data_IF_735259753270
#
_entry.id   IF_735259753270
#
_cell.length_a   1.000
_cell.length_b   1.000
_cell.length_c   1.000
_cell.angle_alpha   90.00
_cell.angle_beta   90.00
_cell.angle_gamma   90.00
#
_symmetry.space_group_name_H-M   'P 1'
#
loop_
_entity.id
_entity.type
_entity.pdbx_description
1 polymer ?
#
# COMPACT_ATOMS: atom_id res chain seq x y z
N UNK A 1 -28.69 22.75 60.19
CA UNK A 1 -29.19 23.92 59.80
C UNK A 1 -28.68 25.09 60.64
N UNK A 2 -28.32 26.19 60.00
CA UNK A 2 -27.87 27.62 59.95
C UNK A 2 -26.11 27.63 59.85
N UNK A 3 -25.84 28.43 59.63
CA UNK A 3 -25.93 29.22 58.33
C UNK A 3 -24.81 30.23 57.69
N UNK A 4 -24.35 30.94 57.00
CA UNK A 4 -23.97 31.94 56.16
C UNK A 4 -22.38 32.08 56.67
N UNK A 5 -21.32 32.35 55.33
CA UNK A 5 -20.25 33.49 55.65
C UNK A 5 -19.21 32.94 54.27
N UNK A 6 -19.81 33.92 52.96
CA UNK A 6 -18.99 34.56 51.94
C UNK A 6 -18.00 35.08 53.00
N UNK A 7 -16.74 35.22 52.07
CA UNK A 7 -16.32 35.71 50.93
C UNK A 7 -15.58 35.65 50.08
N UNK A 8 -15.57 35.62 48.85
CA UNK A 8 -15.20 36.13 47.84
C UNK A 8 -13.71 37.09 47.67
N UNK A 9 -12.56 35.70 47.09
CA UNK A 9 -11.69 35.56 46.37
C UNK A 9 -11.75 35.66 45.11
N UNK A 10 -11.36 36.97 44.46
CA UNK A 10 -11.60 36.72 43.28
C UNK A 10 -10.14 36.52 42.67
N UNK A 11 -9.88 35.50 41.53
CA UNK A 11 -8.66 35.56 41.26
C UNK A 11 -8.39 35.58 39.21
N UNK A 12 -8.19 36.09 39.27
CA UNK A 12 -7.99 36.95 37.81
C UNK A 12 -6.88 35.21 37.38
N UNK A 13 -7.51 34.78 36.63
CA UNK A 13 -6.69 33.42 36.48
C UNK A 13 -6.72 34.12 34.68
N UNK A 14 -5.18 34.27 34.51
CA UNK A 14 -4.76 34.30 32.81
C UNK A 14 -5.26 33.74 31.98
N UNK A 15 -5.97 33.58 30.82
CA UNK A 15 -6.15 32.72 29.68
C UNK A 15 -4.89 32.85 28.77
N UNK A 16 -3.91 31.73 29.43
CA UNK A 16 -2.76 31.36 28.55
C UNK A 16 -3.43 30.55 26.99
N UNK A 17 -3.24 31.90 26.32
CA UNK A 17 -3.07 31.09 25.16
C UNK A 17 -1.69 30.48 24.94
N UNK A 18 -2.20 29.41 24.57
CA UNK A 18 -0.83 28.16 24.07
C UNK A 18 -1.19 28.43 23.02
N UNK A 19 0.15 28.34 22.31
CA UNK A 19 1.00 28.51 20.96
C UNK A 19 0.63 27.18 20.39
N UNK A 20 -0.76 27.10 19.43
CA UNK A 20 -0.39 25.65 18.29
C UNK A 20 0.80 25.94 17.95
N UNK A 21 1.30 24.62 17.56
CA UNK A 21 2.51 24.17 16.83
C UNK A 21 1.99 24.09 15.63
N UNK A 22 2.44 25.23 15.08
CA UNK A 22 2.25 24.97 13.32
C UNK A 22 3.61 23.92 12.57
N UNK A 23 2.75 22.63 12.97
CA UNK A 23 3.80 21.73 12.15
C UNK A 23 4.08 22.18 10.80
N UNK A 24 5.16 22.95 10.84
CA UNK A 24 5.97 22.37 9.43
C UNK A 24 6.06 21.68 8.81
N UNK A 25 4.72 21.63 8.15
CA UNK A 25 4.58 20.77 6.57
C UNK A 25 5.77 20.93 5.61
N UNK A 26 6.63 20.62 5.81
CA UNK A 26 7.78 20.26 4.72
C UNK A 26 7.48 19.73 3.70
N UNK A 27 6.88 20.29 2.78
CA UNK A 27 6.33 20.01 1.31
C UNK A 27 7.94 19.90 0.42
N UNK A 28 8.94 18.71 1.14
CA UNK A 28 9.64 18.46 -0.02
C UNK A 28 9.44 18.44 -1.13
N UNK A 29 10.02 19.07 -1.92
CA UNK A 29 9.72 19.47 -3.58
C UNK A 29 10.40 18.47 -4.06
N UNK A 30 9.45 17.46 -4.77
CA UNK A 30 10.06 16.96 -6.00
C UNK A 30 10.87 15.24 -5.56
N UNK A 31 10.61 14.85 -4.99
CA UNK A 31 10.81 13.43 -4.21
C UNK A 31 9.95 12.55 -5.20
N UNK A 32 10.22 11.67 -6.06
CA UNK A 32 9.38 10.75 -6.10
C UNK A 32 9.39 9.63 -5.51
N UNK A 33 7.34 8.81 -5.24
CA UNK A 33 7.70 7.98 -4.27
C UNK A 33 8.50 6.61 -5.15
N UNK A 34 8.85 5.81 -4.18
CA UNK A 34 9.99 4.67 -4.29
C UNK A 34 8.87 3.01 -4.07
N UNK A 35 8.22 2.63 -5.14
CA UNK A 35 7.48 1.53 -4.77
C UNK A 35 8.46 0.65 -4.20
N UNK A 36 7.43 0.16 -3.09
CA UNK A 36 7.94 -0.67 -1.85
C UNK A 36 7.47 -2.00 -1.85
N UNK A 37 7.02 -2.95 -1.30
CA UNK A 37 6.94 -4.31 -1.25
C UNK A 37 5.33 -4.01 -1.77
N UNK A 38 4.80 -5.67 -2.13
CA UNK A 38 3.67 -6.03 -3.21
C UNK A 38 3.57 -6.88 -1.84
N UNK A 39 2.21 -6.39 -1.30
CA UNK A 39 1.35 -7.83 -0.35
C UNK A 39 0.29 -8.18 -1.25
N UNK A 40 0.39 -9.25 -1.27
CA UNK A 40 -0.39 -10.34 -1.83
C UNK A 40 -0.53 -11.87 -1.62
N UNK A 41 -1.81 -12.80 -1.36
CA UNK A 41 -1.78 -13.68 -1.17
C UNK A 41 -0.59 -15.05 -2.03
N UNK A 42 -0.10 -15.41 -0.76
CA UNK A 42 0.88 -16.84 -1.72
C UNK A 42 -0.22 -17.98 -2.23
N UNK A 43 -0.92 -17.36 -2.43
CA UNK A 43 -1.86 -18.99 -2.59
C UNK A 43 -3.21 -18.24 -2.72
N UNK A 44 -3.79 -18.34 -4.10
CA UNK A 44 -5.10 -17.76 -4.31
C UNK A 44 -6.02 -19.38 -5.54
N UNK A 45 -7.42 -19.06 -5.33
CA UNK A 45 -8.35 -20.01 -6.18
C UNK A 45 -8.27 -19.36 -7.47
N UNK A 46 -8.30 -19.87 -8.69
CA UNK A 46 -9.21 -19.22 -9.99
C UNK A 46 -9.98 -18.39 -9.93
N UNK A 47 -10.65 -17.72 -10.37
CA UNK A 47 -12.11 -17.45 -10.72
C UNK A 47 -12.57 -16.75 -9.51
N UNK A 48 -11.23 -16.75 -8.53
CA UNK A 48 -12.05 -15.67 -7.30
C UNK A 48 -11.05 -13.99 -7.18
N UNK A 49 -11.34 -13.46 -6.77
CA UNK A 49 -10.39 -11.96 -6.56
C UNK A 49 -9.54 -11.98 -5.53
N UNK A 50 -8.43 -11.63 -5.88
CA UNK A 50 -7.07 -11.33 -5.45
C UNK A 50 -6.92 -10.23 -4.85
N UNK A 51 -6.98 -9.99 -3.96
CA UNK A 51 -6.47 -8.57 -3.37
C UNK A 51 -4.94 -8.65 -3.39
N UNK A 52 -4.08 -7.25 -4.13
CA UNK A 52 -2.87 -7.01 -4.38
C UNK A 52 -2.93 -5.47 -3.63
N UNK A 53 -1.80 -5.41 -2.72
CA UNK A 53 -1.46 -4.31 -2.51
C UNK A 53 -0.39 -3.71 -2.50
N UNK A 54 0.35 -2.53 -3.26
CA UNK A 54 1.53 -2.15 -3.74
C UNK A 54 1.61 -0.58 -2.74
N UNK A 55 2.43 -1.11 -1.67
CA UNK A 55 3.21 -0.35 -0.61
C UNK A 55 4.30 0.67 -1.28
N UNK A 56 4.68 1.59 -0.71
CA UNK A 56 5.64 2.87 -0.76
C UNK A 56 6.49 2.62 0.05
N UNK A 57 7.82 2.76 -0.72
CA UNK A 57 9.30 2.38 0.36
C UNK A 57 9.49 3.66 0.67
N UNK A 58 9.09 4.86 -0.18
CA UNK A 58 9.47 6.07 0.83
C UNK A 58 7.86 7.11 -0.13
N UNK A 59 7.59 7.39 0.52
CA UNK A 59 6.54 8.27 0.32
C UNK A 59 6.78 9.72 -0.51
N UNK A 60 6.41 10.20 -1.70
CA UNK A 60 7.08 11.31 -1.96
C UNK A 60 5.98 12.13 -2.57
N UNK A 61 6.10 13.51 -2.70
CA UNK A 61 5.02 14.43 -3.15
C UNK A 61 5.18 14.99 -4.47
N UNK A 62 6.12 14.22 -5.26
CA UNK A 62 5.74 14.24 -7.22
C UNK A 62 5.08 13.01 -7.34
N UNK A 63 4.63 13.74 -8.23
CA UNK A 63 3.56 12.74 -9.08
C UNK A 63 4.43 11.34 -9.86
N UNK A 64 4.18 10.04 -10.04
CA UNK A 64 4.49 9.36 -11.16
C UNK A 64 3.55 7.99 -11.70
N UNK A 65 4.12 7.87 -12.80
CA UNK A 65 3.54 6.35 -13.42
C UNK A 65 3.73 4.90 -12.38
N UNK A 66 3.01 4.18 -12.08
CA UNK A 66 2.88 2.71 -11.26
C UNK A 66 2.11 1.94 -12.73
N UNK A 67 3.23 0.64 -12.78
CA UNK A 67 2.37 -0.43 -13.61
C UNK A 67 2.68 -1.36 -12.81
N UNK A 68 1.54 -2.46 -12.68
CA UNK A 68 1.10 -3.84 -11.83
C UNK A 68 0.83 -4.69 -12.69
N UNK A 69 2.13 -5.09 -13.35
CA UNK A 69 1.91 -6.42 -13.95
C UNK A 69 1.60 -7.95 -13.47
N UNK A 70 0.29 -8.57 -14.06
CA UNK A 70 -0.33 -9.69 -13.12
C UNK A 70 0.67 -11.16 -13.29
N UNK A 71 1.13 -11.06 -14.56
CA UNK A 71 2.03 -12.02 -15.00
C UNK A 71 1.05 -13.31 -16.12
N UNK A 72 0.01 -12.96 -15.97
CA UNK A 72 -1.11 -13.68 -16.82
C UNK A 72 -1.24 -13.08 -18.77
N UNK A 73 -1.00 -12.05 -18.51
CA UNK A 73 -0.86 -10.95 -19.73
C UNK A 73 -1.51 -10.05 -19.58
N UNK A 74 -1.93 -9.68 -18.28
CA UNK A 74 -2.90 -8.35 -18.07
C UNK A 74 -1.73 -7.29 -17.27
N UNK A 75 -2.10 -5.93 -17.59
CA UNK A 75 -1.15 -4.81 -16.66
C UNK A 75 -2.56 -3.57 -16.07
N UNK A 76 -2.42 -3.42 -15.26
CA UNK A 76 -3.23 -1.88 -14.34
C UNK A 76 -1.82 -0.86 -14.47
N UNK A 77 -2.47 0.16 -14.59
CA UNK A 77 -1.54 1.60 -14.87
C UNK A 77 -2.11 2.46 -13.93
N UNK A 78 -1.26 2.96 -12.75
CA UNK A 78 -1.91 3.94 -11.79
C UNK A 78 -1.28 5.34 -11.98
N UNK A 79 -1.40 6.39 -12.21
CA UNK A 79 -1.34 7.90 -11.78
C UNK A 79 -0.83 7.99 -10.74
N UNK A 80 0.13 7.63 -9.54
CA UNK A 80 -0.12 8.19 -8.63
C UNK A 80 0.54 10.05 -8.69
N UNK A 81 -0.70 10.65 -8.30
CA UNK A 81 -0.48 12.36 -8.43
C UNK A 81 -1.81 12.73 -7.20
N UNK A 82 -1.59 12.16 -6.08
CA UNK A 82 -2.25 12.41 -5.06
C UNK A 82 -3.69 12.37 -4.96
N UNK A 83 -4.25 12.84 -5.91
CA UNK A 83 -5.82 12.76 -6.17
C UNK A 83 -6.50 11.53 -7.29
N UNK A 84 -5.59 11.56 -8.10
CA UNK A 84 -5.83 10.07 -8.46
C UNK A 84 -5.13 9.02 -8.23
N UNK A 85 -4.29 8.42 -7.35
CA UNK A 85 -3.98 8.02 -7.16
C UNK A 85 -2.49 8.27 -5.79
N UNK A 86 -2.62 7.43 -4.79
CA UNK A 86 -1.67 7.16 -3.60
C UNK A 86 -1.24 6.05 -3.23
N UNK A 87 0.06 6.07 -2.50
CA UNK A 87 0.32 4.33 -1.86
C UNK A 87 -0.24 4.67 -0.41
N UNK A 88 -0.74 3.69 -0.16
CA UNK A 88 -0.67 2.49 -0.72
C UNK A 88 -2.02 2.21 -2.00
N UNK A 89 -1.51 1.24 -2.62
CA UNK A 89 -2.64 1.21 -4.05
C UNK A 89 -3.00 -0.14 -3.75
N UNK A 90 -4.46 -0.48 -3.03
CA UNK A 90 -5.22 -1.72 -2.96
C UNK A 90 -5.88 -1.47 -4.37
N UNK A 91 -5.80 -2.67 -5.29
CA UNK A 91 -6.21 -3.67 -6.52
C UNK A 91 -6.77 -5.31 -6.10
N UNK A 92 -7.89 -5.49 -6.70
CA UNK A 92 -8.33 -6.87 -7.01
C UNK A 92 -7.82 -7.53 -8.02
N UNK A 93 -7.58 -8.98 -8.25
CA UNK A 93 -7.25 -9.30 -9.93
C UNK A 93 -7.99 -10.38 -9.79
N UNK A 94 -8.31 -10.98 -10.86
CA UNK A 94 -9.13 -12.80 -11.07
C UNK A 94 -8.53 -13.24 -12.04
N UNK A 95 -7.69 -14.48 -12.00
CA UNK A 95 -7.28 -14.91 -12.62
C UNK A 95 -7.90 -16.35 -13.06
N UNK A 96 -7.64 -16.41 -14.12
CA UNK A 96 -9.07 -17.24 -14.61
C UNK A 96 -8.19 -18.99 -15.18
N UNK A 97 -7.23 -19.31 -14.86
CA UNK A 97 -6.61 -20.59 -15.27
C UNK A 97 -5.64 -20.83 -13.48
N UNK A 98 -5.23 -22.03 -12.96
CA UNK A 98 -4.40 -22.11 -12.21
C UNK A 98 -3.10 -21.91 -12.83
N UNK A 99 -2.30 -21.91 -12.14
CA UNK A 99 -0.79 -21.69 -12.68
C UNK A 99 -0.07 -20.93 -11.00
N UNK A 100 1.05 -20.95 -11.73
CA UNK A 100 2.21 -19.25 -10.92
C UNK A 100 2.32 -18.45 -11.85
N UNK A 101 1.95 -17.10 -11.15
CA UNK A 101 1.84 -16.06 -11.83
C UNK A 101 3.00 -15.19 -10.71
N UNK A 102 3.34 -14.13 -11.60
CA UNK A 102 4.50 -13.29 -11.29
C UNK A 102 4.06 -11.71 -11.10
N UNK A 103 3.57 -11.46 -9.73
CA UNK A 103 2.73 -10.16 -10.23
C UNK A 103 4.19 -8.95 -9.59
N UNK A 104 4.58 -7.90 -10.64
CA UNK A 104 5.35 -7.20 -11.02
C UNK A 104 4.70 -5.61 -11.01
N UNK A 105 5.33 -4.92 -9.70
CA UNK A 105 4.93 -3.34 -10.08
C UNK A 105 6.42 -2.98 -10.34
N UNK A 106 6.10 -2.12 -11.25
CA UNK A 106 7.65 -1.25 -12.03
C UNK A 106 6.98 0.29 -12.34
N UNK A 107 7.59 1.19 -11.82
CA UNK A 107 7.58 2.26 -12.81
C UNK A 107 7.18 2.31 -13.94
N UNK A 108 6.75 3.02 -14.65
CA UNK A 108 6.52 4.07 -16.36
C UNK A 108 5.96 5.30 -16.28
N UNK A 109 7.19 5.28 -17.45
CA UNK A 109 5.87 6.86 -17.56
C UNK A 109 4.57 6.78 -18.35
N UNK A 110 3.92 7.61 -17.54
CA UNK A 110 2.52 7.16 -18.12
C UNK A 110 1.69 8.75 -18.33
N UNK A 111 1.68 9.41 -19.35
CA UNK A 111 1.30 10.51 -20.34
C UNK A 111 2.48 11.81 -19.62
N UNK A 112 2.34 12.72 -18.80
CA UNK A 112 3.34 13.36 -18.25
C UNK A 112 4.13 13.02 -17.24
N UNK A 113 3.67 11.85 -15.97
CA UNK A 113 3.82 11.33 -14.96
C UNK A 113 5.06 10.75 -15.28
N UNK A 114 6.33 11.19 -14.47
CA UNK A 114 7.75 10.11 -14.65
C UNK A 114 7.37 8.74 -14.34
N UNK A 115 8.36 7.47 -14.65
CA UNK A 115 8.05 6.45 -13.61
C UNK A 115 8.32 6.16 -12.29
N UNK A 116 7.43 5.30 -11.53
CA UNK A 116 8.25 5.20 -9.96
C UNK A 116 9.72 5.28 -9.70
N UNK A 117 10.13 5.37 -9.18
CA UNK A 117 11.15 4.47 -9.10
C UNK A 117 11.15 3.07 -7.86
N UNK A 118 12.63 2.39 -8.49
CA UNK A 118 12.23 1.15 -8.14
C UNK A 118 11.67 0.15 -8.48
N UNK A 119 11.51 -0.80 -8.10
CA UNK A 119 10.60 -2.39 -8.85
C UNK A 119 10.49 -3.07 -7.64
N UNK A 120 9.31 -3.90 -7.53
CA UNK A 120 9.06 -4.97 -6.49
C UNK A 120 8.47 -6.26 -7.63
N UNK A 121 8.25 -7.08 -7.01
CA UNK A 121 7.50 -8.47 -7.39
C UNK A 121 7.41 -9.65 -6.73
N UNK A 122 6.19 -10.43 -6.50
CA UNK A 122 5.92 -11.52 -5.96
C UNK A 122 4.83 -12.26 -6.64
N UNK A 123 5.25 -14.13 -6.04
CA UNK A 123 4.47 -14.79 -6.74
C UNK A 123 3.58 -15.34 -5.93
N UNK A 124 2.00 -15.65 -6.51
CA UNK A 124 1.39 -16.20 -6.54
C UNK A 124 0.77 -17.42 -7.10
N UNK A 125 0.58 -18.31 -6.38
CA UNK A 125 0.36 -19.81 -6.71
C UNK A 125 -1.22 -19.91 -6.78
N UNK A 126 -1.86 -19.58 -8.09
CA UNK A 126 -3.60 -20.08 -8.25
C UNK A 126 -3.66 -21.61 -8.47
N UNK A 127 -4.97 -21.57 -7.93
CA UNK A 127 -5.29 -23.05 -8.05
C UNK A 127 -4.95 -24.26 -6.27
N UNK A 128 -5.69 -24.94 -6.82
CA UNK A 128 -4.94 -25.58 -5.54
C UNK A 128 -3.58 -26.06 -5.51
N UNK A 129 -3.28 -25.99 -4.23
CA UNK A 129 -1.75 -26.10 -3.88
C UNK A 129 -1.54 -27.56 -4.53
N UNK A 130 -0.98 -28.08 -5.59
CA UNK A 130 -1.05 -29.73 -6.24
C UNK A 130 -0.18 -30.35 -5.18
N UNK A 131 -0.80 -31.24 -4.51
CA UNK A 131 -0.11 -32.03 -3.24
C UNK A 131 1.23 -32.15 -4.01
N UNK A 132 2.66 -31.95 -3.42
CA UNK A 132 3.64 -32.08 -3.92
C UNK A 132 3.58 -33.12 -4.06
N UNK A 133 4.06 -34.33 -4.97
CA UNK A 133 3.59 -35.26 -5.37
C UNK A 133 4.61 -36.48 -4.52
N UNK A 134 3.97 -36.98 -3.70
CA UNK A 134 4.74 -37.74 -2.64
C UNK A 134 6.07 -38.25 -3.39
N UNK A 135 7.22 -38.10 -3.40
CA UNK A 135 8.12 -38.59 -4.01
C UNK A 135 7.82 -40.64 -3.80
N UNK A 136 7.89 -40.80 -5.15
CA UNK A 136 7.51 -41.99 -5.24
C UNK A 136 8.22 -43.09 -4.06
N UNK A 137 7.43 -43.71 -3.25
CA UNK A 137 8.22 -45.06 -2.63
C UNK A 137 8.04 -45.78 -3.64
N UNK A 138 9.65 -46.41 -3.93
CA UNK A 138 9.88 -47.61 -4.77
C UNK A 138 10.69 -47.57 -4.75
N UNK A 139 11.77 -49.08 -4.90
CA UNK A 139 11.83 -50.39 -4.03
C UNK A 139 12.79 -51.01 -4.60
N UNK A 140 13.01 -51.40 -2.99
CA UNK A 140 14.23 -52.73 -2.86
C UNK A 140 14.70 -53.37 -4.21
N UNK A 141 16.30 -53.83 -4.16
CA UNK A 141 16.50 -54.56 -3.17
C UNK A 141 17.39 -55.15 -2.18
#
# INVERSE_FOLDING_TARGET
>A
MRIIGLPAAALLGMATLLPSPAAAVSFQLGHRPEIGAIQAPKTARAGQPVPITVTARKEGGAGCGLVVSFGDGSDRQFKMNGDDGKFPVTLEHTYKKDGRYTVRASGRTITTSKECKHSSSTVIQVGEPKPAAKAKSGKTP
#
